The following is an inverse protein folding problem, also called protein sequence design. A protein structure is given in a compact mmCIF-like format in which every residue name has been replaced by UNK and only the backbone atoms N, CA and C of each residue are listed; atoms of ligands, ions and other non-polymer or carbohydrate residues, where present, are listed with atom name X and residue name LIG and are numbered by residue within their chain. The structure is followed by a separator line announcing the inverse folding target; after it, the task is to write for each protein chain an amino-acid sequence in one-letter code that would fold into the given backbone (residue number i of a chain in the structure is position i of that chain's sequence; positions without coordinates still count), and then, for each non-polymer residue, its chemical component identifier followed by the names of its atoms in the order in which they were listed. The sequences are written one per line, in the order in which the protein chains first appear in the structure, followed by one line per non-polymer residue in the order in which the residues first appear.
data_IF_782780271047
#
_entry.id   IF_782780271047
#
_cell.length_a   1.000
_cell.length_b   1.000
_cell.length_c   1.000
_cell.angle_alpha   90.00
_cell.angle_beta   90.00
_cell.angle_gamma   90.00
#
_symmetry.space_group_name_H-M   'P 1'
#
loop_
_entity.id
_entity.type
_entity.pdbx_description
1 polymer ?
#
# COMPACT_ATOMS: atom_id res chain seq x y z
N UNK A 1 -20.12 -0.86 11.40
CA UNK A 1 -18.97 -0.43 10.54
C UNK A 1 -19.74 -0.16 9.15
N UNK A 2 -19.53 1.05 8.31
CA UNK A 2 -19.92 0.54 6.83
C UNK A 2 -18.86 0.41 6.07
N UNK A 3 -18.20 -0.74 5.49
CA UNK A 3 -17.43 -0.83 4.74
C UNK A 3 -18.15 -0.25 3.02
N UNK A 4 -17.42 0.86 2.73
CA UNK A 4 -17.76 0.91 1.15
C UNK A 4 -16.97 -0.09 0.65
N UNK A 5 -17.14 -0.79 -0.06
CA UNK A 5 -15.71 -1.22 -0.53
C UNK A 5 -16.37 -1.35 -2.18
N UNK A 6 -15.52 -0.94 -2.55
CA UNK A 6 -14.91 0.07 -3.97
C UNK A 6 -14.46 -0.78 -4.91
N UNK A 7 -15.00 -2.02 -5.65
CA UNK A 7 -14.23 -2.41 -6.86
C UNK A 7 -14.32 -1.60 -8.32
N UNK A 8 -13.50 -0.98 -9.06
CA UNK A 8 -14.07 -0.47 -10.11
C UNK A 8 -12.55 -1.33 -11.41
N UNK A 9 -13.14 -1.99 -12.45
CA UNK A 9 -12.77 -2.45 -13.33
C UNK A 9 -12.90 -1.40 -14.65
N UNK A 10 -11.43 -1.46 -15.02
CA UNK A 10 -10.95 -0.64 -15.86
C UNK A 10 -10.33 1.27 -14.82
N UNK A 11 -9.27 0.87 -15.20
CA UNK A 11 -8.23 2.38 -14.65
C UNK A 11 -8.83 3.33 -14.88
N UNK A 12 -8.64 4.17 -14.79
CA UNK A 12 -8.80 5.87 -15.14
C UNK A 12 -7.96 6.50 -13.78
N UNK A 13 -6.90 7.59 -14.10
CA UNK A 13 -5.86 7.56 -13.43
C UNK A 13 -6.50 9.34 -12.37
N UNK A 14 -7.64 8.71 -12.01
CA UNK A 14 -8.16 9.42 -11.23
C UNK A 14 -9.23 8.92 -9.71
N UNK A 15 -8.85 7.61 -9.68
CA UNK A 15 -9.37 7.02 -8.25
C UNK A 15 -9.25 7.90 -7.30
N UNK A 16 -8.04 8.33 -6.90
CA UNK A 16 -8.09 9.30 -5.77
C UNK A 16 -9.06 10.92 -5.82
N UNK A 17 -9.43 11.14 -6.90
CA UNK A 17 -10.06 11.98 -7.64
C UNK A 17 -11.77 11.72 -7.42
N UNK A 18 -11.95 10.38 -7.91
CA UNK A 18 -13.40 9.87 -7.59
C UNK A 18 -13.57 9.56 -6.26
N UNK A 19 -12.97 8.89 -5.25
CA UNK A 19 -12.91 8.96 -3.97
C UNK A 19 -13.05 9.62 -2.86
N UNK A 20 -12.42 11.46 -3.98
CA UNK A 20 -12.24 12.54 -3.03
C UNK A 20 -13.42 13.10 -2.12
N UNK A 21 -14.66 12.89 -2.51
CA UNK A 21 -15.98 13.63 -2.18
C UNK A 21 -16.20 12.53 -0.70
N UNK A 22 -15.29 11.11 -0.33
CA UNK A 22 -15.65 11.30 0.46
C UNK A 22 -14.43 10.81 1.55
N UNK A 23 -13.56 11.74 1.44
CA UNK A 23 -12.46 12.16 2.70
C UNK A 23 -12.51 12.29 3.44
N UNK A 24 -14.15 12.93 4.35
CA UNK A 24 -14.02 13.14 5.43
C UNK A 24 -15.25 11.90 6.31
N UNK A 25 -15.13 11.24 5.62
CA UNK A 25 -15.98 9.51 6.13
C UNK A 25 -15.30 8.42 5.68
N UNK A 26 -14.28 8.34 4.94
CA UNK A 26 -13.54 7.16 4.06
C UNK A 26 -12.52 6.40 4.91
N UNK A 27 -12.54 5.52 6.10
CA UNK A 27 -11.94 4.80 6.89
C UNK A 27 -10.93 3.81 6.49
N UNK A 28 -11.25 3.37 5.42
CA UNK A 28 -10.32 2.18 4.93
C UNK A 28 -10.86 2.20 3.75
N UNK A 29 -9.30 2.45 2.08
CA UNK A 29 -9.55 2.20 1.13
C UNK A 29 -8.47 1.05 0.87
N UNK A 30 -9.11 0.04 0.11
CA UNK A 30 -8.31 -1.01 -0.57
C UNK A 30 -8.60 -0.60 -2.36
N UNK A 31 -6.98 -0.83 -2.73
CA UNK A 31 -6.72 -0.64 -4.15
C UNK A 31 -5.51 -1.79 -4.76
N UNK A 32 -6.87 -2.92 -5.30
CA UNK A 32 -6.01 -3.87 -5.79
C UNK A 32 -5.81 -3.78 -7.12
N UNK A 33 -4.72 -4.21 -7.60
CA UNK A 33 -4.45 -4.01 -9.42
C UNK A 33 -3.41 -4.36 -9.36
N UNK A 34 -3.42 -5.66 -9.26
CA UNK A 34 -2.62 -6.81 -10.00
C UNK A 34 -2.85 -7.42 -11.11
N UNK A 35 -4.38 -6.95 -11.01
CA UNK A 35 -5.14 -7.75 -12.76
C UNK A 35 -5.02 -6.66 -13.94
N UNK A 36 -4.31 -4.98 -13.31
CA UNK A 36 -4.35 -4.04 -14.33
C UNK A 36 -3.32 -3.86 -15.09
N UNK A 37 -3.51 -4.28 -16.31
CA UNK A 37 -2.78 -4.29 -17.07
C UNK A 37 -2.12 -2.44 -17.58
N UNK A 38 -2.03 -1.87 -16.71
CA UNK A 38 -1.61 -0.08 -17.24
C UNK A 38 -0.21 -0.19 -17.89
N UNK A 39 -0.51 0.97 -19.26
CA UNK A 39 0.65 1.88 -19.82
C UNK A 39 0.55 2.73 -18.60
N UNK A 40 1.63 2.88 -17.89
CA UNK A 40 1.90 3.73 -16.85
C UNK A 40 0.93 5.20 -16.61
N UNK A 41 0.40 5.32 -15.85
CA UNK A 41 -0.31 6.86 -15.65
C UNK A 41 0.30 7.57 -15.60
N UNK A 42 0.27 8.90 -15.85
CA UNK A 42 1.28 10.13 -16.24
C UNK A 42 1.57 10.39 -14.80
N UNK A 43 2.15 10.58 -14.05
CA UNK A 43 2.59 10.96 -12.63
C UNK A 43 1.71 12.58 -12.49
N UNK A 44 0.93 12.17 -11.59
CA UNK A 44 0.18 13.45 -10.74
C UNK A 44 0.50 13.70 -10.17
N UNK A 45 1.55 14.82 -9.06
CA UNK A 45 1.80 15.13 -7.85
C UNK A 45 0.40 15.39 -6.86
N UNK A 46 -0.45 15.68 -8.07
CA UNK A 46 -2.14 15.84 -6.69
C UNK A 46 -2.42 14.86 -6.56
N UNK A 47 -2.06 13.65 -6.59
CA UNK A 47 -2.88 12.43 -5.92
C UNK A 47 -2.24 11.98 -5.24
N UNK A 48 -2.85 12.18 -4.16
CA UNK A 48 -2.26 12.16 -2.65
C UNK A 48 -3.66 12.02 -1.90
N UNK A 49 -3.55 11.39 -0.32
CA UNK A 49 -4.16 11.02 0.55
C UNK A 49 -4.55 11.63 1.48
N UNK A 50 -3.83 12.64 1.39
CA UNK A 50 -3.42 14.12 2.70
C UNK A 50 -4.57 14.75 3.28
N UNK A 51 -5.30 14.55 2.67
CA UNK A 51 -6.82 15.08 2.62
C UNK A 51 -7.86 14.61 3.28
N UNK A 52 -7.61 13.14 3.35
CA UNK A 52 -8.39 12.19 3.76
C UNK A 52 -8.31 12.18 5.61
N UNK A 53 -9.21 12.43 5.68
CA UNK A 53 -9.03 13.09 7.95
C UNK A 53 -9.30 11.82 8.56
N UNK A 54 -10.05 10.86 8.01
CA UNK A 54 -10.25 9.75 8.84
C UNK A 54 -9.53 8.29 8.37
N UNK A 55 -8.62 7.97 6.78
CA UNK A 55 -8.16 7.22 6.20
C UNK A 55 -7.50 7.06 7.00
N UNK A 56 -7.55 6.05 8.10
CA UNK A 56 -6.84 4.73 9.07
C UNK A 56 -6.30 3.30 8.38
N UNK A 57 -6.79 2.93 7.40
CA UNK A 57 -6.68 2.03 7.03
C UNK A 57 -6.41 1.40 5.40
N UNK A 58 -5.23 1.55 4.82
CA UNK A 58 -4.79 1.68 3.11
C UNK A 58 -4.09 0.45 2.82
N UNK A 59 -4.75 -0.73 1.62
CA UNK A 59 -4.44 -1.44 1.46
C UNK A 59 -3.89 -1.32 -0.49
N UNK A 60 -2.33 -1.27 -1.25
CA UNK A 60 -2.08 -0.67 -2.34
C UNK A 60 -1.13 -1.07 -2.86
N UNK A 61 -0.89 -1.76 -4.38
CA UNK A 61 0.18 -2.21 -4.70
C UNK A 61 1.18 -1.24 -4.74
N UNK A 62 2.20 -1.92 -4.89
CA UNK A 62 3.76 -0.98 -4.65
C UNK A 62 3.91 -0.21 -5.83
N UNK A 63 3.24 -0.52 -7.30
CA UNK A 63 3.13 0.21 -8.37
C UNK A 63 2.79 1.45 -8.23
N UNK A 64 1.67 2.03 -7.10
CA UNK A 64 1.53 3.31 -7.57
C UNK A 64 1.98 3.91 -6.63
N UNK A 65 2.73 3.25 -5.44
CA UNK A 65 3.69 3.87 -4.86
C UNK A 65 4.85 4.88 -5.11
N UNK A 66 5.76 3.44 -6.22
CA UNK A 66 6.93 3.62 -6.39
C UNK A 66 6.88 3.92 -7.91
N UNK A 67 6.19 3.55 -8.88
CA UNK A 67 6.31 3.87 -10.15
C UNK A 67 5.76 5.51 -11.07
N UNK A 68 5.12 5.85 -9.80
CA UNK A 68 4.93 7.23 -10.56
C UNK A 68 5.85 8.32 -10.45
N UNK A 69 6.81 7.75 -9.96
CA UNK A 69 8.15 8.60 -10.26
C UNK A 69 9.18 8.24 -11.21
N UNK A 70 9.39 6.85 -11.60
CA UNK A 70 10.03 6.31 -12.51
C UNK A 70 10.33 7.33 -13.76
N UNK A 71 9.19 7.50 -14.10
CA UNK A 71 9.03 7.93 -15.82
C UNK A 71 9.43 9.22 -15.83
N UNK A 72 10.07 10.24 -14.65
CA UNK A 72 10.44 11.25 -14.69
C UNK A 72 12.13 11.36 -14.85
N UNK A 73 12.36 10.57 -14.14
CA UNK A 73 14.13 11.02 -13.70
C UNK A 73 15.26 10.31 -14.99
N UNK A 74 14.64 9.24 -15.72
CA UNK A 74 15.53 8.43 -16.67
C UNK A 74 16.68 7.99 -15.80
N UNK A 75 17.01 7.99 -14.61
CA UNK A 75 17.98 7.76 -13.65
C UNK A 75 18.04 6.27 -13.35
N UNK A 76 18.71 5.70 -13.12
CA UNK A 76 19.27 3.98 -12.65
C UNK A 76 19.93 4.44 -11.59
N UNK A 77 19.16 3.48 -10.39
CA UNK A 77 19.34 3.93 -8.70
C UNK A 77 18.68 4.08 -7.99
N UNK A 78 17.89 4.06 -6.34
CA UNK A 78 17.45 4.67 -5.51
C UNK A 78 17.84 5.99 -5.30
N UNK A 79 16.92 6.74 -5.70
CA UNK A 79 16.99 8.66 -5.30
C UNK A 79 16.44 8.55 -3.87
N UNK A 80 16.87 9.96 -3.77
CA UNK A 80 16.36 10.35 -2.32
C UNK A 80 14.52 10.99 -2.35
N UNK A 81 14.22 10.89 -3.30
CA UNK A 81 12.91 10.69 -3.50
C UNK A 81 11.84 9.56 -3.62
N UNK A 82 12.65 8.52 -3.77
CA UNK A 82 12.62 6.88 -3.77
C UNK A 82 11.90 7.04 -1.89
N UNK A 83 13.14 7.37 -1.34
CA UNK A 83 12.85 7.22 0.09
C UNK A 83 11.86 8.03 0.49
N UNK A 84 11.13 8.94 0.04
CA UNK A 84 9.85 9.77 0.55
C UNK A 84 8.76 9.32 -0.36
N UNK A 85 8.58 8.30 -1.49
CA UNK A 85 7.52 8.40 -2.24
C UNK A 85 6.36 7.81 -1.31
N UNK A 86 6.68 6.71 -0.64
CA UNK A 86 5.28 6.12 0.50
C UNK A 86 4.97 7.74 1.10
N UNK A 87 5.85 8.33 1.63
CA UNK A 87 4.96 9.24 2.70
C UNK A 87 4.72 10.28 2.34
N UNK A 88 4.37 10.60 0.86
CA UNK A 88 3.90 11.88 0.03
C UNK A 88 2.24 11.35 -0.17
N UNK A 89 2.80 10.25 -0.80
CA UNK A 89 0.73 9.56 -0.58
C UNK A 89 0.10 9.48 0.57
N UNK A 90 0.28 8.88 1.70
CA UNK A 90 -0.17 8.53 3.17
C UNK A 90 -1.24 9.81 3.40
N UNK A 91 -2.31 9.46 3.88
CA UNK A 91 -3.13 10.35 5.12
C UNK A 91 -2.38 10.29 6.16
N UNK A 92 -2.01 11.45 6.97
CA UNK A 92 -1.54 11.59 8.23
C UNK A 92 -2.50 10.86 9.75
N UNK A 93 -3.52 10.18 9.39
CA UNK A 93 -4.85 9.62 9.96
C UNK A 93 -4.11 7.85 9.87
N UNK A 94 -3.19 7.83 8.85
CA UNK A 94 -2.74 6.51 8.82
C UNK A 94 -2.41 5.42 9.93
N UNK A 95 -3.23 4.30 9.97
CA UNK A 95 -3.08 3.46 11.39
C UNK A 95 -2.28 2.24 10.99
N UNK A 96 -2.45 1.59 9.55
CA UNK A 96 -2.36 0.26 8.91
C UNK A 96 -2.31 0.49 7.45
N UNK A 97 -0.56 0.07 7.47
CA UNK A 97 -0.55 0.23 5.68
C UNK A 97 -0.26 -1.71 5.23
N UNK A 98 -1.11 -1.38 3.87
CA UNK A 98 -0.75 -3.22 3.40
C UNK A 98 -0.48 -2.88 1.69
N UNK A 99 0.82 -3.45 1.77
CA UNK A 99 1.38 -3.17 0.33
C UNK A 99 1.56 -4.46 -0.06
N UNK A 100 1.09 -4.52 -1.50
CA UNK A 100 1.63 -5.57 -2.34
C UNK A 100 2.41 -5.81 -3.68
N UNK A 101 3.12 -6.71 -3.35
CA UNK A 101 4.66 -6.68 -4.16
C UNK A 101 4.10 -6.78 -5.41
N UNK A 102 4.66 -5.83 -6.82
CA UNK A 102 4.49 -5.64 -8.28
C UNK A 102 5.67 -5.77 -8.90
N UNK A 103 6.90 -6.50 -8.49
CA UNK A 103 8.27 -6.62 -9.27
C UNK A 103 8.64 -5.37 -9.11
N UNK A 104 8.99 -4.50 -8.26
CA UNK A 104 9.33 -3.05 -7.90
C UNK A 104 11.21 -3.54 -7.74
N UNK A 105 11.95 -2.63 -7.96
CA UNK A 105 13.16 -2.97 -7.39
C UNK A 105 13.16 -3.04 -6.01
N UNK A 106 13.78 -4.10 -5.09
CA UNK A 106 13.82 -3.99 -4.14
C UNK A 106 14.73 -2.92 -3.23
N UNK A 107 15.66 -2.79 -3.65
CA UNK A 107 16.52 -1.84 -2.96
C UNK A 107 15.64 -0.72 -2.81
N UNK A 108 15.01 0.28 -3.82
CA UNK A 108 14.18 1.15 -3.80
C UNK A 108 12.96 1.02 -2.83
N UNK A 109 12.34 -0.19 -2.99
CA UNK A 109 11.16 -0.33 -1.98
C UNK A 109 11.39 -0.55 -0.28
N UNK A 110 12.60 -1.20 0.20
CA UNK A 110 13.44 -1.09 1.51
C UNK A 110 13.57 0.16 1.41
N UNK A 111 14.33 1.13 0.85
CA UNK A 111 14.63 2.42 1.47
C UNK A 111 13.41 3.47 1.45
N UNK A 112 12.34 3.29 1.02
CA UNK A 112 10.98 3.65 0.93
C UNK A 112 10.23 3.56 2.50
N UNK A 113 10.36 2.05 2.69
CA UNK A 113 9.65 1.50 4.29
C UNK A 113 10.48 2.41 4.96
N UNK A 114 12.29 2.50 5.16
CA UNK A 114 12.66 3.14 5.59
C UNK A 114 12.44 4.64 5.98
N UNK A 115 12.53 5.41 5.07
CA UNK A 115 11.52 6.94 4.73
C UNK A 115 10.61 6.66 5.59
N UNK A 116 9.30 5.96 5.57
CA UNK A 116 8.48 5.90 6.36
C UNK A 116 8.67 5.65 8.11
N UNK A 117 9.51 4.41 8.68
CA UNK A 117 9.89 4.87 9.46
C UNK A 117 10.13 5.83 10.22
N UNK A 118 10.99 6.90 9.39
CA UNK A 118 11.19 7.94 9.43
C UNK A 118 10.51 9.24 9.88
N UNK A 119 9.25 8.82 9.28
CA UNK A 119 8.11 10.01 9.18
C UNK A 119 7.56 9.76 10.43
N UNK A 120 7.38 8.51 11.16
CA UNK A 120 6.63 8.23 12.03
C UNK A 120 6.56 8.60 13.51
N UNK A 121 8.06 9.99 13.65
CA UNK A 121 7.91 10.50 14.15
C UNK A 121 7.70 11.78 14.26
N UNK A 122 7.50 12.37 13.13
CA UNK A 122 7.07 14.08 13.31
C UNK A 122 5.50 13.91 11.99
N UNK A 123 5.30 12.78 11.35
CA UNK A 123 3.88 12.96 10.40
C UNK A 123 2.45 11.74 10.74
N UNK A 124 3.92 10.35 10.97
CA UNK A 124 2.99 9.29 11.37
C UNK A 124 2.84 8.47 12.62
N UNK A 125 2.31 9.45 13.58
CA UNK A 125 2.67 9.01 15.06
C UNK A 125 1.34 7.33 15.22
N UNK A 126 0.16 7.66 14.27
CA UNK A 126 -0.94 6.66 14.02
C UNK A 126 -0.50 5.00 13.83
N UNK A 127 0.85 5.46 12.55
CA UNK A 127 0.99 4.19 12.05
C UNK A 127 1.35 2.61 13.02
N UNK A 128 0.65 1.83 13.36
CA UNK A 128 1.19 0.73 14.03
C UNK A 128 1.45 -0.84 13.12
N UNK A 129 0.95 -0.74 12.65
CA UNK A 129 0.63 -1.85 11.22
C UNK A 129 1.31 -1.83 10.14
N UNK A 130 2.18 -2.67 9.47
CA UNK A 130 3.19 -2.36 8.19
C UNK A 130 2.74 -3.91 7.06
N UNK A 131 1.57 -4.20 6.36
CA UNK A 131 1.61 -5.75 5.84
C UNK A 131 2.62 -5.65 4.75
N UNK A 132 3.03 -6.60 3.82
CA UNK A 132 3.76 -7.03 2.82
C UNK A 132 3.42 -8.51 2.57
N UNK A 133 2.33 -8.51 1.24
CA UNK A 133 2.29 -9.49 0.07
C UNK A 133 3.86 -9.80 -0.51
N UNK A 134 4.27 -10.37 0.23
CA UNK A 134 5.93 -10.14 -0.84
C UNK A 134 6.42 -11.60 -0.06
N UNK A 135 6.57 -12.84 -1.12
CA UNK A 135 7.22 -13.98 -0.73
C UNK A 135 8.84 -14.12 -0.09
N UNK A 136 9.32 -13.24 -0.39
CA UNK A 136 10.89 -13.10 0.08
C UNK A 136 11.11 -12.16 1.28
N UNK A 137 12.24 -12.48 1.92
CA UNK A 137 12.35 -11.67 3.05
C UNK A 137 13.49 -9.94 2.65
N UNK A 138 12.70 -9.10 3.45
CA UNK A 138 13.74 -7.65 3.36
C UNK A 138 14.63 -7.87 4.12
N UNK A 139 15.82 -6.99 3.54
CA UNK A 139 17.06 -6.78 4.32
C UNK A 139 16.58 -6.59 6.19
N UNK A 140 17.54 -7.47 6.98
CA UNK A 140 17.17 -7.29 7.87
C UNK A 140 17.36 -5.43 8.56
N UNK A 141 17.68 -4.85 7.87
CA UNK A 141 17.22 -3.61 8.30
C UNK A 141 16.71 -2.76 8.36
N UNK A 142 15.48 -3.55 7.59
CA UNK A 142 14.14 -2.57 7.67
C UNK A 142 13.53 -3.79 8.97
N UNK A 143 13.37 -4.66 9.01
CA UNK A 143 12.39 -5.53 10.42
C UNK A 143 13.03 -4.81 11.43
N UNK A 144 14.22 -4.15 11.46
CA UNK A 144 14.73 -3.65 13.16
C UNK A 144 14.08 -2.21 13.45
N UNK A 145 14.63 -1.57 12.17
CA UNK A 145 13.93 -0.44 12.01
C UNK A 145 12.24 -0.02 11.92
N UNK A 146 11.50 -0.85 12.02
CA UNK A 146 9.92 -1.22 12.21
C UNK A 146 9.77 -1.25 13.39
N UNK A 147 10.62 -2.81 14.24
CA UNK A 147 10.58 -2.98 15.53
C UNK A 147 10.69 -1.87 16.44
N UNK A 148 11.97 -0.80 16.39
CA UNK A 148 12.52 0.35 16.88
C UNK A 148 11.01 1.11 17.30
N UNK A 149 10.64 1.50 15.49
CA UNK A 149 9.40 2.53 15.21
C UNK A 149 8.16 2.03 16.14
N UNK A 150 8.37 0.75 16.87
CA UNK A 150 7.17 -0.19 17.53
C UNK A 150 5.92 -0.38 16.40
N UNK A 151 6.22 -0.54 15.27
CA UNK A 151 5.44 -0.82 13.93
C UNK A 151 5.22 -2.42 13.82
N UNK A 152 4.31 -2.67 13.99
CA UNK A 152 4.09 -4.74 13.80
C UNK A 152 4.14 -4.86 12.36
N UNK A 153 5.35 -5.41 11.98
CA UNK A 153 5.74 -5.92 10.26
C UNK A 153 5.70 -7.50 9.82
N UNK A 154 4.65 -7.34 9.28
CA UNK A 154 4.13 -9.02 8.94
C UNK A 154 4.34 -9.27 7.39
N UNK A 155 4.60 -10.84 7.25
CA UNK A 155 4.75 -10.95 6.03
C UNK A 155 2.87 -11.47 5.89
N UNK A 156 2.16 -11.05 5.06
CA UNK A 156 0.63 -11.95 4.80
C UNK A 156 1.04 -11.75 3.32
N UNK A 157 -0.17 -12.99 3.10
CA UNK A 157 -0.63 -12.87 1.59
C UNK A 157 -1.87 -12.35 1.34
N UNK A 158 -2.02 -11.57 0.23
CA UNK A 158 -3.21 -10.87 0.13
C UNK A 158 -4.18 -11.67 -0.78
N UNK A 159 -5.61 -12.09 -0.49
CA UNK A 159 -6.20 -12.54 -1.50
C UNK A 159 -6.08 -11.68 -2.63
N UNK A 160 -6.25 -12.70 -3.65
CA UNK A 160 -6.75 -12.36 -4.99
C UNK A 160 -8.39 -11.95 -4.91
N UNK A 161 -8.89 -10.51 -5.31
CA UNK A 161 -9.85 -10.02 -5.73
C UNK A 161 -10.56 -10.88 -6.46
N UNK A 162 -11.41 -12.28 -6.13
CA UNK A 162 -12.11 -13.28 -6.74
C UNK A 162 -12.85 -12.17 -7.96
N UNK A 163 -12.55 -12.17 -9.07
CA UNK A 163 -13.67 -12.11 -9.88
C UNK A 163 -14.87 -13.22 -9.92
N UNK A 164 -15.86 -13.03 -8.93
CA UNK A 164 -17.22 -13.22 -8.93
C UNK A 164 -17.59 -13.93 -10.44
N UNK A 165 -16.79 -14.80 -11.23
CA UNK A 165 -17.93 -15.19 -12.45
C UNK A 165 -18.71 -16.47 -11.76
N UNK A 166 -19.44 -16.74 -12.57
CA UNK A 166 -20.38 -17.90 -12.15
C UNK A 166 -20.12 -19.00 -12.33
N UNK A 167 -19.90 -20.03 -11.03
CA UNK A 167 -18.95 -21.10 -11.07
C UNK A 167 -17.89 -20.86 -9.93
N UNK A 168 -17.21 -20.29 -9.33
CA UNK A 168 -16.23 -20.30 -7.80
C UNK A 168 -16.78 -21.18 -7.23
N UNK A 169 -16.45 -22.38 -7.03
CA UNK A 169 -16.10 -23.25 -6.49
C UNK A 169 -15.97 -22.86 -4.92
N UNK A 170 -16.66 -22.70 -3.56
CA UNK A 170 -16.29 -22.23 -2.21
C UNK A 170 -14.70 -22.99 -1.95
N UNK A 171 -13.92 -21.90 -1.17
CA UNK A 171 -13.08 -22.47 -0.92
C UNK A 171 -13.16 -23.38 0.07
N UNK A 172 -12.66 -24.47 0.03
CA UNK A 172 -12.78 -26.00 1.35
C UNK A 172 -12.38 -25.39 2.81
N UNK A 173 -12.92 -25.37 4.05
CA UNK A 173 -13.24 -25.25 4.84
C UNK A 173 -12.32 -26.19 5.91
N UNK A 174 -11.01 -26.54 5.32
CA UNK A 174 -9.29 -27.03 6.02
C UNK A 174 -8.54 -25.67 5.83
N UNK A 175 -8.23 -25.79 7.20
CA UNK A 175 -6.78 -24.56 7.45
C UNK A 175 -6.96 -23.72 8.42
N UNK A 176 -8.75 -23.59 9.15
CA UNK A 176 -8.40 -22.78 10.43
C UNK A 176 -7.54 -23.96 11.69
N UNK A 177 -5.82 -23.67 11.94
CA UNK A 177 -5.42 -24.26 12.75
C UNK A 177 -3.92 -24.34 12.82
N UNK A 178 -3.51 -23.02 13.12
CA UNK A 178 -2.40 -22.91 13.88
C UNK A 178 -2.11 -21.42 14.78
N UNK A 179 -3.25 -22.03 16.01
CA UNK A 179 -2.98 -20.63 17.31
C UNK A 179 -1.72 -20.98 18.05
N UNK A 180 -1.02 -20.06 18.46
CA UNK A 180 -0.07 -19.54 19.38
C UNK A 180 -0.04 -21.08 20.39
N UNK A 181 0.76 -21.55 20.88
CA UNK A 181 1.57 -22.02 22.12
C UNK A 181 2.60 -21.03 22.90
#
# INVERSE_FOLDING_TARGET
MRFSEFSMPGFSADVIEKIRDYRHSLETLHLDLRDVIESSPPYRPDCTFHDFEKLEHVFLNTRLVFHTLRDLEGIDGPTVEDRHAITRLLPPSIASLHLVWDDLEIDRFEQGLLGLVDATTDHFHHLKLVGLDYAERLDETVHQAMLEARIEFTYERWPVSFEGGPGAEEPDDEWMGYGIQ
#
